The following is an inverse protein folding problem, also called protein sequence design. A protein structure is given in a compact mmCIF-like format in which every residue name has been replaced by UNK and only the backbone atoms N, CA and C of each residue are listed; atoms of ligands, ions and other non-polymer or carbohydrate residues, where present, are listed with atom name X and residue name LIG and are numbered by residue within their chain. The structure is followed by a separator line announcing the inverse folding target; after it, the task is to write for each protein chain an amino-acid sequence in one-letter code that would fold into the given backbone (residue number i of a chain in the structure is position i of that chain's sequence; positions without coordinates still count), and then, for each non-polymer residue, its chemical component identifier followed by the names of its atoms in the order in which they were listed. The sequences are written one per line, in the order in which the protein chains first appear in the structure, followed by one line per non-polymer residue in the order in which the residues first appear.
data_IF_674614938978
#
_entry.id   IF_674614938978
#
_cell.length_a   1.000
_cell.length_b   1.000
_cell.length_c   1.000
_cell.angle_alpha   90.00
_cell.angle_beta   90.00
_cell.angle_gamma   90.00
#
_symmetry.space_group_name_H-M   'P 1'
#
loop_
_entity.id
_entity.type
_entity.pdbx_description
1 polymer ?
#
# COMPACT_ATOMS: atom_id res chain seq x y z
N UNK A 1 8.59 -26.71 -2.74
CA UNK A 1 7.64 -27.00 -2.20
C UNK A 1 6.18 -25.72 -2.38
N UNK A 2 5.37 -26.25 -3.88
CA UNK A 2 4.45 -25.05 -4.31
C UNK A 2 3.84 -24.71 -2.87
N UNK A 3 3.28 -23.77 -2.00
CA UNK A 3 1.82 -24.02 -1.15
C UNK A 3 0.83 -23.91 -1.53
N UNK A 4 0.01 -25.00 -0.63
CA UNK A 4 -1.40 -25.66 -1.10
C UNK A 4 -2.44 -24.35 -1.69
N UNK A 5 -2.82 -24.15 -2.23
CA UNK A 5 -3.47 -22.99 -3.01
C UNK A 5 -4.47 -22.57 -1.71
N UNK A 6 -4.66 -23.45 -0.64
CA UNK A 6 -5.22 -22.37 0.22
C UNK A 6 -4.72 -21.67 1.05
N UNK A 7 -3.25 -21.61 0.94
CA UNK A 7 -2.32 -20.68 1.52
C UNK A 7 -2.83 -18.55 0.87
N UNK A 8 -2.64 -19.09 0.02
CA UNK A 8 -2.61 -17.89 -0.72
C UNK A 8 -4.23 -16.94 -1.12
N UNK A 9 -4.90 -17.66 -0.91
CA UNK A 9 -6.93 -18.07 -0.57
C UNK A 9 -6.48 -17.20 0.81
N UNK A 10 -6.11 -17.66 1.79
CA UNK A 10 -5.80 -17.46 3.47
C UNK A 10 -5.28 -15.99 3.33
N UNK A 11 -4.39 -15.79 2.69
CA UNK A 11 -3.56 -14.64 2.98
C UNK A 11 -4.19 -13.41 2.30
N UNK A 12 -4.63 -13.69 1.38
CA UNK A 12 -5.69 -12.95 0.02
C UNK A 12 -6.93 -12.19 0.97
N UNK A 13 -7.35 -13.26 1.89
CA UNK A 13 -8.58 -12.94 2.83
C UNK A 13 -8.59 -12.44 3.72
N UNK A 14 -7.38 -12.02 4.57
CA UNK A 14 -6.81 -11.44 5.67
C UNK A 14 -6.41 -9.90 4.56
N UNK A 15 -5.89 -9.51 3.96
CA UNK A 15 -5.42 -8.43 3.24
C UNK A 15 -7.21 -8.23 3.05
N UNK A 16 -7.98 -8.65 2.50
CA UNK A 16 -9.50 -8.09 2.25
C UNK A 16 -9.95 -7.29 3.24
N UNK A 17 -9.95 -8.24 4.24
CA UNK A 17 -10.28 -8.15 5.76
C UNK A 17 -9.70 -6.57 6.34
N UNK A 18 -8.56 -6.38 6.22
CA UNK A 18 -7.90 -5.60 6.60
C UNK A 18 -8.10 -4.27 5.63
N UNK A 19 -8.35 -4.56 4.64
CA UNK A 19 -8.22 -3.20 3.40
C UNK A 19 -10.33 -2.68 3.97
N UNK A 20 -10.97 -3.65 4.29
CA UNK A 20 -12.32 -3.25 4.85
C UNK A 20 -12.37 -2.31 6.18
N UNK A 21 -11.61 -3.31 6.95
CA UNK A 21 -11.04 -1.94 8.09
C UNK A 21 -10.82 -1.20 7.75
N UNK A 22 -9.94 -0.35 6.91
CA UNK A 22 -8.86 0.51 6.63
C UNK A 22 -10.24 1.76 6.08
N UNK A 23 -11.11 0.91 5.13
CA UNK A 23 -12.18 1.81 4.51
C UNK A 23 -13.29 2.06 5.60
N UNK A 24 -13.54 1.28 6.46
CA UNK A 24 -14.32 1.56 7.60
C UNK A 24 -13.89 3.07 8.47
N UNK A 25 -12.18 2.78 8.62
CA UNK A 25 -11.73 3.30 9.82
C UNK A 25 -11.95 5.51 9.97
N UNK A 26 -12.16 5.31 11.11
CA UNK A 26 -12.57 7.05 11.47
C UNK A 26 -11.20 7.96 10.94
N UNK A 27 -11.37 8.76 9.94
CA UNK A 27 -10.60 8.84 9.11
C UNK A 27 -9.86 10.82 10.45
N UNK A 28 -10.87 10.85 11.19
CA UNK A 28 -10.52 12.12 12.70
C UNK A 28 -9.99 10.91 13.71
N UNK A 29 -9.68 10.30 13.11
CA UNK A 29 -9.06 9.30 14.90
C UNK A 29 -7.40 8.95 14.57
N UNK A 30 -7.05 9.24 15.67
CA UNK A 30 -5.46 9.58 15.61
C UNK A 30 -5.21 7.73 16.40
N UNK A 31 -5.74 7.26 16.29
CA UNK A 31 -5.10 5.24 16.12
C UNK A 31 -6.02 4.82 15.45
N UNK A 32 -7.20 4.89 14.72
CA UNK A 32 -7.54 3.65 14.21
C UNK A 32 -7.29 3.45 12.54
N UNK A 33 -6.76 4.72 12.16
CA UNK A 33 -6.21 4.71 10.81
C UNK A 33 -5.02 4.78 10.51
N UNK A 34 -3.57 4.68 11.23
CA UNK A 34 -2.85 4.05 11.89
C UNK A 34 -3.10 2.72 12.00
N UNK A 35 -3.65 2.36 12.71
CA UNK A 35 -3.58 0.93 13.30
C UNK A 35 -4.15 0.03 12.05
N UNK A 36 -5.23 0.76 11.23
CA UNK A 36 -6.19 -0.24 9.79
C UNK A 36 -4.76 -0.12 8.79
N UNK A 37 -3.96 0.94 8.73
CA UNK A 37 -2.93 0.95 7.39
C UNK A 37 -1.91 -0.17 7.99
N UNK A 38 -1.36 -0.11 9.11
CA UNK A 38 -0.41 -0.94 9.92
C UNK A 38 -1.07 -2.30 9.75
N UNK A 39 -2.25 -2.74 10.03
CA UNK A 39 -2.40 -4.02 9.38
C UNK A 39 -2.89 -4.74 7.77
N UNK A 40 -3.11 -3.40 6.89
CA UNK A 40 -3.09 -3.56 5.46
C UNK A 40 -1.87 -3.70 5.17
N UNK A 41 -0.50 -2.51 5.52
CA UNK A 41 0.95 -3.39 5.22
C UNK A 41 1.00 -4.64 5.48
N UNK A 42 0.94 -5.11 6.81
CA UNK A 42 1.34 -6.60 7.15
C UNK A 42 1.09 -7.23 6.27
N UNK A 43 -0.84 -7.20 6.18
CA UNK A 43 -1.44 -8.30 5.05
C UNK A 43 -0.66 -8.50 3.77
N UNK A 44 -0.43 -7.67 3.52
CA UNK A 44 -0.09 -6.99 2.07
C UNK A 44 1.26 -7.77 1.64
N UNK A 45 2.74 -7.37 2.78
CA UNK A 45 3.82 -7.85 2.64
C UNK A 45 3.51 -9.22 2.71
N UNK A 46 3.31 -10.01 3.80
CA UNK A 46 2.60 -11.59 3.92
C UNK A 46 1.87 -12.36 2.58
N UNK A 47 0.91 -11.79 1.95
CA UNK A 47 0.58 -12.32 0.91
C UNK A 47 1.54 -12.26 -0.20
N UNK A 48 2.45 -10.98 -0.43
CA UNK A 48 3.45 -10.70 -1.39
C UNK A 48 4.45 -11.85 -1.09
N UNK A 49 4.97 -12.10 -0.10
CA UNK A 49 5.90 -12.94 0.36
C UNK A 49 6.08 -14.67 -0.44
N UNK A 50 4.26 -14.97 -0.24
CA UNK A 50 3.78 -16.27 -0.71
C UNK A 50 3.91 -16.16 -1.81
N UNK A 51 3.02 -14.98 -2.91
CA UNK A 51 3.05 -14.93 -4.01
C UNK A 51 4.56 -14.83 -4.83
N UNK A 52 5.25 -14.27 -4.35
CA UNK A 52 6.66 -14.31 -5.09
C UNK A 52 7.18 -15.56 -4.84
N UNK A 53 7.33 -16.69 -3.65
CA UNK A 53 7.64 -18.05 -3.47
C UNK A 53 6.65 -18.89 -4.98
N UNK A 54 5.33 -18.69 -4.88
CA UNK A 54 4.25 -19.77 -5.70
C UNK A 54 4.55 -19.30 -7.31
N UNK A 55 4.70 -18.30 -7.47
CA UNK A 55 5.12 -17.29 -8.91
C UNK A 55 6.71 -17.65 -9.34
N UNK A 56 7.67 -18.47 -8.47
CA UNK A 56 9.17 -18.38 -8.24
C UNK A 56 9.94 -17.41 -8.54
N UNK A 57 9.76 -16.31 -8.27
CA UNK A 57 10.01 -14.89 -8.67
C UNK A 57 11.57 -14.51 -7.95
N UNK A 58 12.89 -14.76 -8.61
CA UNK A 58 13.63 -14.05 -8.12
C UNK A 58 12.88 -12.17 -7.24
N UNK A 59 13.85 -11.89 -6.98
CA UNK A 59 13.86 -10.44 -6.23
C UNK A 59 13.81 -9.42 -7.73
N UNK A 60 14.97 -9.92 -8.57
CA UNK A 60 15.65 -8.84 -9.39
C UNK A 60 13.73 -9.61 -10.73
N UNK A 61 13.22 -10.24 -10.62
CA UNK A 61 12.16 -10.65 -11.72
C UNK A 61 10.90 -10.05 -11.16
N UNK A 62 10.50 -10.26 -9.71
CA UNK A 62 9.68 -9.36 -8.94
C UNK A 62 9.66 -8.11 -9.16
N UNK A 63 11.00 -7.01 -9.14
CA UNK A 63 10.74 -5.82 -9.41
C UNK A 63 10.61 -5.98 -10.92
N UNK A 64 11.02 -6.51 -12.02
CA UNK A 64 10.28 -6.30 -13.33
C UNK A 64 8.89 -6.45 -13.41
N UNK A 65 8.20 -7.82 -12.76
CA UNK A 65 6.92 -7.84 -13.11
C UNK A 65 5.96 -6.29 -12.64
N UNK A 66 6.17 -6.30 -10.84
CA UNK A 66 5.89 -5.12 -10.85
C UNK A 66 5.84 -3.90 -11.41
N UNK A 67 7.16 -3.37 -11.96
CA UNK A 67 7.34 -2.51 -12.77
C UNK A 67 6.69 -2.02 -13.90
N UNK A 68 5.76 -3.12 -14.48
CA UNK A 68 5.19 -3.34 -15.66
C UNK A 68 3.94 -2.05 -15.59
N UNK A 69 3.45 -1.81 -14.71
CA UNK A 69 2.49 -0.92 -14.30
C UNK A 69 2.36 -0.32 -13.25
N UNK A 70 1.39 1.04 -13.28
CA UNK A 70 1.43 1.71 -11.93
C UNK A 70 1.16 1.17 -10.63
N UNK A 71 -0.04 -0.05 -10.99
CA UNK A 71 -0.39 -0.37 -9.63
C UNK A 71 0.92 -1.36 -8.63
N UNK A 72 1.17 -2.37 -9.53
CA UNK A 72 2.74 -3.13 -9.06
C UNK A 72 3.29 -2.52 -8.86
N UNK A 73 3.66 -1.09 -9.31
CA UNK A 73 5.04 0.08 -8.72
C UNK A 73 4.56 0.64 -6.99
N UNK A 74 3.50 0.67 -7.54
CA UNK A 74 2.97 1.12 -5.90
C UNK A 74 2.91 -0.21 -4.34
N UNK A 75 2.17 -1.22 -5.29
CA UNK A 75 2.27 -2.21 -4.32
C UNK A 75 3.77 -2.99 -3.86
N UNK A 76 4.40 -2.41 -4.57
CA UNK A 76 6.30 -2.75 -4.13
C UNK A 76 6.51 -1.46 -3.46
N UNK A 77 6.26 -0.56 -3.87
CA UNK A 77 6.48 0.78 -2.88
C UNK A 77 5.92 0.80 -1.53
N UNK A 78 5.02 0.33 -1.49
CA UNK A 78 3.79 -0.09 -0.10
C UNK A 78 5.18 -0.73 0.55
N UNK A 79 5.25 -2.09 0.15
CA UNK A 79 5.95 -3.08 1.23
C UNK A 79 7.38 -2.74 1.41
N UNK A 80 7.77 -2.09 0.38
CA UNK A 80 9.32 -0.86 1.12
C UNK A 80 8.85 -0.08 2.39
N UNK A 81 8.04 0.49 2.18
CA UNK A 81 7.97 1.19 3.40
C UNK A 81 7.36 0.60 4.57
N UNK A 82 6.94 -0.16 4.34
CA UNK A 82 6.48 -1.04 5.38
C UNK A 82 7.62 -0.94 6.71
N UNK A 83 7.01 -0.28 7.71
CA UNK A 83 7.47 0.05 8.95
C UNK A 83 8.58 1.09 9.20
N UNK A 84 8.68 1.98 8.51
CA UNK A 84 8.83 3.22 8.59
C UNK A 84 7.58 4.26 8.88
N UNK A 85 7.85 5.09 9.50
CA UNK A 85 6.49 6.43 9.51
C UNK A 85 6.52 6.64 8.51
N UNK A 86 5.56 6.43 8.16
CA UNK A 86 4.62 6.60 6.28
C UNK A 86 3.73 7.29 6.40
N UNK A 87 3.01 8.03 6.68
CA UNK A 87 1.90 8.77 7.07
C UNK A 87 1.27 9.32 8.43
N UNK A 88 0.97 10.67 7.86
CA UNK A 88 0.47 11.57 9.15
C UNK A 88 -1.17 12.17 9.04
N UNK A 89 -1.96 12.51 10.16
CA UNK A 89 -2.82 13.50 10.18
C UNK A 89 -2.28 15.10 9.45
N UNK A 90 -3.59 15.13 8.28
CA UNK A 90 -3.25 16.41 7.71
C UNK A 90 -4.41 17.15 8.29
N UNK A 91 -4.38 18.23 9.21
CA UNK A 91 -5.70 19.52 9.44
C UNK A 91 -5.71 20.51 8.56
N UNK A 92 -6.85 21.02 8.17
CA UNK A 92 -7.47 21.88 6.85
C UNK A 92 -6.55 23.02 7.48
N UNK A 93 -6.41 23.28 8.87
CA UNK A 93 -5.63 24.92 9.22
C UNK A 93 -4.50 24.94 8.87
N UNK A 94 -3.67 23.57 8.91
CA UNK A 94 -2.06 23.47 8.28
C UNK A 94 -2.16 23.73 6.82
N UNK A 95 -3.27 23.48 5.98
CA UNK A 95 -3.19 23.46 4.61
C UNK A 95 -2.96 25.21 4.12
N UNK A 96 -3.26 25.85 5.07
CA UNK A 96 -2.94 27.53 4.13
C UNK A 96 -1.59 27.78 4.43
N UNK A 97 -0.32 26.90 4.60
CA UNK A 97 0.72 26.81 4.44
C UNK A 97 1.34 25.95 3.58
N UNK A 98 1.36 24.99 3.68
CA UNK A 98 1.28 24.03 2.40
C UNK A 98 0.59 24.57 0.85
N UNK A 99 1.58 25.03 0.58
CA UNK A 99 1.59 26.40 -1.05
C UNK A 99 1.36 24.79 -1.94
N UNK A 100 0.10 25.09 -2.95
CA UNK A 100 -0.05 25.10 -4.21
C UNK A 100 0.79 23.20 -4.33
N UNK A 101 0.35 22.06 -3.94
CA UNK A 101 0.55 20.70 -4.20
C UNK A 101 -0.87 20.11 -4.08
N UNK A 102 -0.56 18.71 -5.11
CA UNK A 102 -1.94 18.69 -5.60
C UNK A 102 -3.00 17.87 -4.76
N UNK A 103 -3.25 18.74 -3.72
CA UNK A 103 -4.85 18.39 -2.75
C UNK A 103 -6.27 18.45 -3.82
N UNK A 104 -6.40 17.55 -4.83
CA UNK A 104 -7.48 17.63 -5.24
C UNK A 104 -8.88 18.26 -3.99
N UNK A 105 -9.56 18.94 -4.23
CA UNK A 105 -11.02 19.50 -3.49
C UNK A 105 -11.73 18.50 -3.15
N UNK A 106 -11.28 17.80 -1.97
CA UNK A 106 -12.22 17.16 -1.30
C UNK A 106 -12.92 18.32 -0.11
N UNK A 107 -13.99 17.61 -0.17
CA UNK A 107 -15.02 19.50 0.51
C UNK A 107 -15.58 19.25 1.23
N UNK A 108 -14.62 17.96 2.33
CA UNK A 108 -15.43 17.94 4.17
C UNK A 108 -14.06 17.25 4.45
N UNK A 109 -13.34 18.20 4.78
CA UNK A 109 -12.20 17.97 6.31
C UNK A 109 -10.57 17.34 6.45
N UNK A 110 -10.16 17.25 6.80
CA UNK A 110 -8.54 16.96 7.08
C UNK A 110 -8.91 14.98 6.91
N UNK A 111 -7.91 14.85 6.74
CA UNK A 111 -7.21 13.49 6.41
C UNK A 111 -6.19 12.92 6.86
N UNK A 112 -5.60 11.99 6.77
CA UNK A 112 -4.66 11.12 6.79
C UNK A 112 -3.60 10.80 5.05
N UNK A 113 -2.73 10.99 4.91
CA UNK A 113 -1.82 10.87 3.90
C UNK A 113 -0.01 11.04 3.90
N UNK A 114 0.17 9.83 3.15
CA UNK A 114 0.97 8.93 2.99
C UNK A 114 2.37 10.70 2.82
N UNK A 115 3.10 10.08 3.93
CA UNK A 115 4.34 11.41 3.81
C UNK A 115 5.72 10.94 3.10
N UNK A 116 6.48 11.47 2.93
CA UNK A 116 7.95 11.49 2.08
C UNK A 116 8.58 9.98 2.94
N UNK A 117 9.11 8.76 2.03
CA UNK A 117 9.61 8.12 2.57
C UNK A 117 11.26 8.08 1.49
N UNK A 118 12.19 7.65 2.12
CA UNK A 118 13.47 7.21 1.43
C UNK A 118 14.06 6.13 2.32
N UNK A 119 14.27 5.32 1.09
CA UNK A 119 15.28 4.20 1.70
C UNK A 119 16.18 3.67 0.92
N UNK A 120 17.67 3.83 1.16
CA UNK A 120 18.58 3.94 0.35
C UNK A 120 18.97 2.79 -0.06
N UNK A 121 18.50 1.45 0.87
CA UNK A 121 18.88 0.13 0.40
C UNK A 121 17.66 -0.62 -1.23
N UNK A 122 16.64 0.61 -1.11
CA UNK A 122 15.78 -0.14 -2.42
C UNK A 122 15.88 1.06 -3.18
N UNK A 123 16.90 1.54 -4.06
CA UNK A 123 16.14 3.04 -4.69
C UNK A 123 15.14 2.92 -6.03
N UNK A 124 14.94 2.04 -6.08
CA UNK A 124 14.10 1.51 -7.33
C UNK A 124 13.21 1.83 -6.58
N UNK A 125 12.16 1.11 -5.63
CA UNK A 125 11.19 1.15 -4.84
C UNK A 125 10.46 2.58 -3.64
N UNK A 126 11.80 3.17 -3.88
CA UNK A 126 12.13 4.66 -2.96
C UNK A 126 11.38 5.36 -4.19
N UNK A 127 12.24 4.84 -5.30
CA UNK A 127 11.96 5.45 -6.56
C UNK A 127 10.42 5.88 -6.92
N UNK A 128 9.04 4.85 -6.78
CA UNK A 128 8.20 4.25 -6.89
C UNK A 128 7.42 4.76 -5.89
N UNK A 129 7.93 4.33 -4.81
CA UNK A 129 7.10 5.54 -3.29
C UNK A 129 6.94 6.43 -3.65
N UNK A 130 7.97 7.32 -4.15
CA UNK A 130 7.67 9.16 -3.98
C UNK A 130 7.22 9.60 -5.50
N UNK A 131 7.03 8.64 -6.60
CA UNK A 131 5.81 9.21 -7.89
C UNK A 131 4.43 8.35 -7.38
N UNK A 132 4.49 7.65 -6.53
CA UNK A 132 3.47 6.76 -6.84
C UNK A 132 2.32 7.08 -5.33
N UNK A 133 3.09 7.01 -4.35
CA UNK A 133 2.66 6.51 -3.11
C UNK A 133 2.75 8.48 -2.39
N UNK A 134 3.77 8.91 -2.05
CA UNK A 134 4.09 10.11 -1.78
C UNK A 134 3.32 11.57 -1.72
N UNK A 135 2.00 11.69 -0.56
CA UNK A 135 1.36 13.07 -0.69
C UNK A 135 -0.14 12.71 -1.04
N UNK A 136 -0.41 11.13 -1.46
CA UNK A 136 -1.86 10.93 -1.67
C UNK A 136 -2.50 10.52 -0.56
N UNK A 137 -3.62 10.59 -0.27
CA UNK A 137 -4.20 10.27 0.58
C UNK A 137 -4.36 8.76 1.09
N UNK A 138 -4.32 8.24 2.49
CA UNK A 138 -3.83 6.97 2.66
C UNK A 138 -4.19 6.03 1.50
N UNK A 139 -5.70 6.03 1.90
CA UNK A 139 -6.22 4.79 1.02
C UNK A 139 -6.13 4.69 -0.55
N UNK A 140 -6.30 5.68 -1.23
CA UNK A 140 -6.02 5.64 -2.35
C UNK A 140 -4.91 4.84 -3.10
N UNK A 141 -3.50 4.97 -2.79
CA UNK A 141 -2.12 3.46 -3.05
C UNK A 141 -2.74 2.44 -2.52
N UNK A 142 -3.33 2.35 -1.45
CA UNK A 142 -3.65 0.85 -1.02
C UNK A 142 -4.78 0.20 -1.60
N UNK A 143 -5.67 1.17 -2.30
CA UNK A 143 -6.30 0.33 -2.96
C UNK A 143 -5.91 0.12 -4.55
N UNK A 144 -5.28 0.77 -4.90
CA UNK A 144 -4.26 0.88 -6.33
C UNK A 144 -3.42 -0.98 -5.85
N UNK A 145 -2.43 -0.81 -4.77
CA UNK A 145 -1.73 -1.97 -4.62
C UNK A 145 -2.87 -3.30 -4.43
N UNK A 146 -3.55 -2.93 -3.43
CA UNK A 146 -5.15 -4.32 -3.45
C UNK A 146 -5.52 -4.80 -5.13
N UNK A 147 -5.63 -3.80 -5.95
CA UNK A 147 -6.41 -4.91 -6.71
C UNK A 147 -5.23 -5.10 -7.93
N UNK A 148 -4.34 -4.10 -8.02
CA UNK A 148 -2.83 -4.90 -8.85
C UNK A 148 -2.42 -6.51 -8.15
N UNK A 149 -2.99 -6.30 -6.61
CA UNK A 149 -2.49 -8.24 -6.35
C UNK A 149 -3.47 -8.74 -6.50
N UNK A 150 -4.53 -8.38 -6.55
CA UNK A 150 -6.05 -9.31 -6.97
C UNK A 150 -5.76 -9.87 -8.26
N UNK A 151 -5.16 -9.02 -9.20
CA UNK A 151 -4.64 -9.37 -10.46
C UNK A 151 -3.82 -10.36 -11.16
N UNK A 152 -3.43 -11.00 -9.97
CA UNK A 152 -2.34 -11.88 -10.30
C UNK A 152 -3.38 -13.15 -10.32
N UNK A 153 -2.38 -13.94 -11.40
CA UNK A 153 -3.21 -15.22 -11.85
C UNK A 153 -2.48 -16.13 -11.05
N UNK A 154 -1.55 -16.52 -9.42
CA UNK A 154 -1.74 -17.18 -8.65
C UNK A 154 -2.37 -16.84 -7.80
N UNK A 155 -2.53 -15.77 -7.41
CA UNK A 155 -3.75 -15.21 -6.50
C UNK A 155 -5.22 -14.90 -6.85
N UNK A 156 -5.50 -17.11 -6.39
CA UNK A 156 -7.05 -17.66 -6.67
C UNK A 156 -7.88 -16.80 -6.06
N UNK A 157 -9.09 -16.02 -6.41
CA UNK A 157 -10.27 -15.60 -5.53
C UNK A 157 -11.07 -16.79 -5.42
N UNK A 158 -11.79 -16.96 -4.65
CA UNK A 158 -12.85 -17.87 -3.83
C UNK A 158 -14.08 -17.33 -4.87
#
# INVERSE_FOLDING_TARGET
MVAPASVLIARWRRLDAAMSRARAADVGSATEMPDAVVAVLHATYDLWEVWRREAQLSRKAQNERAGRDGGGQTAAALISARGGTTHEPVDFARNEGFGRQPFGVTPLGGGWYWQAYVDDREKVRAGWYASRVRWKPVLLPLEVAHEWLASQPEIAHP
#
